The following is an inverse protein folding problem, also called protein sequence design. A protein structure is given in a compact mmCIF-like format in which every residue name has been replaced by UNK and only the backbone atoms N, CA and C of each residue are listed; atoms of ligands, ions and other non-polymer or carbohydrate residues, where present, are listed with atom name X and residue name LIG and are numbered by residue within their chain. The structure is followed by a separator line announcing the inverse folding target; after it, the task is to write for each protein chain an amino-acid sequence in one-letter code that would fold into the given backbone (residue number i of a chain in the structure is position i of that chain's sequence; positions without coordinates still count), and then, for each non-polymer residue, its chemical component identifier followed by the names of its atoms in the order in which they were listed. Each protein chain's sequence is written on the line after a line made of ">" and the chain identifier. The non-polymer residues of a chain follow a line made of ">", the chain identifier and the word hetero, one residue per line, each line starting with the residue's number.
data_IF_602617792794
#
_entry.id   IF_602617792794
#
_cell.length_a   1.000
_cell.length_b   1.000
_cell.length_c   1.000
_cell.angle_alpha   90.00
_cell.angle_beta   90.00
_cell.angle_gamma   90.00
#
_symmetry.space_group_name_H-M   'P 1'
#
loop_
_entity.id
_entity.type
_entity.pdbx_description
1 polymer ?
#
# COMPACT_ATOMS: atom_id res chain seq x y z
N UNK A 1 -15.51 1.64 -12.16
CA UNK A 1 -15.20 0.69 -11.69
C UNK A 1 -16.44 -0.06 -11.32
N UNK A 2 -16.26 -1.52 -11.77
CA UNK A 2 -16.81 -2.09 -10.92
C UNK A 2 -16.71 -2.59 -9.64
N UNK A 3 -17.84 -3.44 -8.80
CA UNK A 3 -17.15 -4.23 -7.42
C UNK A 3 -16.17 -4.87 -7.64
N UNK A 4 -16.01 -5.87 -8.73
CA UNK A 4 -14.53 -7.08 -8.45
C UNK A 4 -13.77 -6.48 -8.83
N UNK A 5 -13.77 -5.29 -10.15
CA UNK A 5 -12.19 -4.50 -10.23
C UNK A 5 -11.72 -4.04 -8.80
N UNK A 6 -12.76 -2.81 -8.18
CA UNK A 6 -12.29 -2.47 -6.88
C UNK A 6 -11.53 -3.48 -5.92
N UNK A 7 -12.55 -4.67 -5.39
CA UNK A 7 -11.89 -5.51 -4.61
C UNK A 7 -10.59 -6.25 -5.13
N UNK A 8 -10.31 -6.61 -6.53
CA UNK A 8 -9.16 -6.53 -6.87
C UNK A 8 -8.19 -5.79 -6.79
N UNK A 9 -8.37 -5.23 -7.22
CA UNK A 9 -7.32 -3.50 -6.66
C UNK A 9 -6.75 -3.02 -4.88
N UNK A 10 -8.13 -3.06 -4.13
CA UNK A 10 -7.57 -3.43 -2.95
C UNK A 10 -7.01 -4.22 -2.40
N UNK A 11 -7.17 -5.99 -2.93
CA UNK A 11 -5.78 -7.40 -2.78
C UNK A 11 -5.28 -6.82 -3.05
N UNK A 12 -4.69 -6.19 -4.33
CA UNK A 12 -2.84 -6.01 -5.25
C UNK A 12 -2.50 -4.53 -4.30
N UNK A 13 -3.18 -3.87 -4.22
CA UNK A 13 -2.92 -2.57 -2.87
C UNK A 13 -1.88 -3.19 -2.03
N UNK A 14 -2.92 -3.93 -1.10
CA UNK A 14 -2.82 -4.74 0.21
C UNK A 14 -1.26 -5.64 -0.02
N UNK A 15 -0.89 -6.03 -1.18
CA UNK A 15 0.21 -7.21 -1.49
C UNK A 15 1.28 -6.34 -1.60
N UNK A 16 1.35 -5.02 -2.28
CA UNK A 16 1.74 -4.06 -2.40
C UNK A 16 2.92 -3.31 -1.46
N UNK A 17 1.80 -3.03 -0.52
CA UNK A 17 2.04 -2.32 1.19
C UNK A 17 2.72 -3.08 1.82
N UNK A 18 2.60 -4.49 2.02
CA UNK A 18 2.99 -5.63 2.83
C UNK A 18 4.03 -6.11 2.12
N UNK A 19 4.32 -6.01 0.90
CA UNK A 19 5.84 -6.05 0.73
C UNK A 19 6.54 -5.29 0.79
N UNK A 20 6.28 -4.11 1.15
CA UNK A 20 7.09 -2.69 1.33
C UNK A 20 7.14 -2.22 2.63
N UNK A 21 6.46 -3.50 3.97
CA UNK A 21 6.83 -3.52 5.16
C UNK A 21 7.67 -4.17 5.52
N UNK A 22 7.45 -5.43 4.70
CA UNK A 22 8.60 -6.76 4.81
C UNK A 22 10.02 -6.19 3.91
N UNK A 23 9.96 -5.12 2.71
CA UNK A 23 11.52 -4.77 2.55
C UNK A 23 11.90 -4.14 3.95
N UNK A 24 10.94 -3.26 4.41
CA UNK A 24 11.38 -2.31 5.00
C UNK A 24 12.08 -2.57 6.67
N UNK A 25 11.26 -3.96 6.91
CA UNK A 25 11.69 -4.92 7.86
C UNK A 25 13.44 -5.54 7.47
N UNK A 26 13.46 -6.39 6.75
CA UNK A 26 14.54 -6.83 5.87
C UNK A 26 16.07 -5.46 5.93
N UNK A 27 15.76 -4.66 5.38
CA UNK A 27 16.80 -3.64 5.71
C UNK A 27 17.01 -3.24 7.25
N UNK A 28 16.30 -3.23 8.05
CA UNK A 28 16.55 -2.89 9.28
C UNK A 28 17.13 -4.21 9.71
N UNK A 29 17.01 -4.76 9.49
CA UNK A 29 17.43 -6.90 9.90
C UNK A 29 19.16 -6.66 9.31
N UNK A 30 19.10 -6.18 8.10
CA UNK A 30 20.01 -6.32 6.92
C UNK A 30 20.33 -7.38 6.04
N UNK A 31 19.09 -8.20 6.15
CA UNK A 31 18.70 -9.40 5.14
C UNK A 31 18.42 -8.86 4.33
N UNK A 32 18.78 -10.06 3.04
CA UNK A 32 18.10 -10.21 1.76
C UNK A 32 18.70 -8.82 0.85
N UNK A 33 20.12 -8.19 1.16
CA UNK A 33 20.75 -7.00 0.13
C UNK A 33 19.84 -5.68 0.41
N UNK A 34 18.65 -5.80 1.13
CA UNK A 34 17.94 -4.29 1.12
C UNK A 34 18.47 -3.57 1.66
N UNK A 35 18.34 -2.19 1.30
CA UNK A 35 19.11 -1.21 2.14
C UNK A 35 18.35 -0.02 2.73
N UNK A 36 18.40 0.68 3.37
CA UNK A 36 17.68 1.46 4.02
C UNK A 36 17.33 2.34 2.76
N UNK A 37 17.98 2.95 1.92
CA UNK A 37 17.82 3.86 0.91
C UNK A 37 16.37 2.69 -0.10
N UNK A 38 16.65 2.04 -0.13
CA UNK A 38 16.00 0.42 -1.45
C UNK A 38 14.59 0.29 -0.36
N UNK A 39 14.69 0.36 0.83
CA UNK A 39 13.35 0.16 1.59
C UNK A 39 12.65 1.57 1.64
N UNK A 40 13.10 2.68 1.94
CA UNK A 40 12.54 3.87 1.43
C UNK A 40 12.06 4.04 -0.17
N UNK A 41 12.62 3.76 -1.26
CA UNK A 41 11.89 4.08 -2.10
C UNK A 41 10.34 2.85 -2.36
N UNK A 42 10.13 1.80 -1.65
CA UNK A 42 9.46 0.17 -2.06
C UNK A 42 8.33 1.54 -1.10
N UNK A 43 8.59 2.08 0.04
CA UNK A 43 7.35 2.55 0.83
C UNK A 43 6.99 3.69 0.06
N UNK A 44 7.75 4.74 -0.86
CA UNK A 44 7.56 5.71 -1.66
C UNK A 44 6.28 5.67 -2.61
N UNK A 45 6.50 4.13 -3.51
CA UNK A 45 6.36 3.27 -4.68
C UNK A 45 4.77 3.06 -3.70
N UNK A 46 4.78 2.78 -2.71
CA UNK A 46 3.79 2.15 -1.85
C UNK A 46 2.44 3.42 -1.47
N UNK A 47 2.99 3.96 -1.24
CA UNK A 47 2.37 5.60 -0.89
C UNK A 47 2.17 6.20 -2.24
N UNK A 48 2.48 6.27 -3.41
CA UNK A 48 2.42 6.36 -4.87
C UNK A 48 0.75 5.77 -5.13
N UNK A 49 1.18 4.58 -4.99
CA UNK A 49 -0.62 3.87 -5.40
C UNK A 49 -1.78 4.39 -4.91
N UNK A 50 -1.12 4.40 -3.56
CA UNK A 50 -2.09 4.76 -2.23
C UNK A 50 -3.01 5.87 -2.76
N UNK A 51 -2.18 6.93 -2.99
CA UNK A 51 -2.73 7.99 -3.79
C UNK A 51 -3.72 8.22 -5.27
N UNK A 52 -2.75 7.38 -6.13
CA UNK A 52 -3.52 6.82 -7.57
C UNK A 52 -4.66 6.13 -7.45
N UNK A 53 -4.53 5.35 -6.74
CA UNK A 53 -5.88 4.13 -6.54
C UNK A 53 -6.89 5.23 -5.68
N UNK A 54 -6.66 6.06 -4.97
CA UNK A 54 -7.56 7.29 -4.55
C UNK A 54 -8.43 8.34 -5.58
N UNK A 55 -7.56 8.54 -6.62
CA UNK A 55 -8.04 9.38 -7.58
C UNK A 55 -8.88 8.36 -8.67
N UNK A 56 -8.70 7.40 -8.78
CA UNK A 56 -9.03 6.45 -9.66
C UNK A 56 -10.54 5.86 -9.12
N UNK A 57 -10.64 5.50 -7.63
CA UNK A 57 -11.62 5.62 -6.93
C UNK A 57 -12.62 6.89 -7.14
N UNK A 58 -12.25 8.07 -6.86
CA UNK A 58 -12.40 9.05 -7.11
C UNK A 58 -13.59 9.66 -8.37
N UNK A 59 -12.80 9.32 -9.73
CA UNK A 59 -12.95 9.68 -10.89
C UNK A 59 -13.90 8.82 -11.12
N UNK A 60 -13.72 6.96 -10.90
CA UNK A 60 -14.65 5.89 -11.82
C UNK A 60 -15.90 5.69 -10.75
N UNK A 61 -16.31 6.29 -9.29
CA UNK A 61 -17.11 5.78 -8.49
C UNK A 61 -17.38 6.68 -7.74
N UNK A 62 -17.06 8.22 -8.37
CA UNK A 62 -17.43 9.34 -7.17
C UNK A 62 -17.82 9.33 -6.15
N UNK A 63 -16.76 8.36 -4.84
CA UNK A 63 -16.26 8.23 -3.41
C UNK A 63 -15.97 9.28 -3.53
N UNK A 64 -16.65 10.30 -2.54
CA UNK A 64 -16.07 11.34 -1.33
C UNK A 64 -14.72 10.37 -0.59
N UNK A 65 -13.79 10.71 -0.46
CA UNK A 65 -12.76 10.61 0.36
C UNK A 65 -12.01 9.26 0.08
N UNK A 66 -11.73 9.50 -1.08
CA UNK A 66 -11.21 8.13 -1.50
C UNK A 66 -10.29 7.50 -1.18
N UNK A 67 -9.24 8.46 -0.92
CA UNK A 67 -8.14 8.31 -0.35
C UNK A 67 -8.13 7.85 1.33
N UNK A 68 -8.97 8.13 1.93
CA UNK A 68 -9.24 8.01 3.07
C UNK A 68 -9.75 6.29 3.17
N UNK A 69 -10.86 5.54 2.19
CA UNK A 69 -10.53 3.93 1.71
C UNK A 69 -9.65 3.66 1.76
N UNK A 70 -8.77 4.09 0.78
CA UNK A 70 -7.48 3.55 0.53
C UNK A 70 -6.82 3.23 1.94
N UNK A 71 -6.10 4.39 2.07
CA UNK A 71 -5.99 4.51 3.61
C UNK A 71 -6.20 3.29 4.59
N UNK A 72 -7.14 3.21 4.71
CA UNK A 72 -8.31 1.82 5.20
C UNK A 72 -7.33 0.77 4.61
N UNK A 73 -7.22 0.75 3.53
CA UNK A 73 -6.80 -1.28 2.85
C UNK A 73 -5.58 -1.05 3.56
N UNK A 74 -4.38 0.03 3.64
CA UNK A 74 -3.41 -0.14 4.48
C UNK A 74 -3.51 -0.69 5.51
N UNK A 75 -4.18 0.06 6.40
CA UNK A 75 -4.35 -0.02 7.62
C UNK A 75 -4.36 -1.63 7.89
N UNK A 76 -5.56 -2.07 7.08
CA UNK A 76 -6.08 -3.44 7.29
C UNK A 76 -4.53 -4.38 7.09
N UNK A 77 -3.73 -4.03 6.13
CA UNK A 77 -2.84 -4.60 5.64
C UNK A 77 -1.77 -4.47 6.90
N UNK A 78 -1.57 -3.35 7.38
CA UNK A 78 -0.58 -3.43 8.52
C UNK A 78 -0.78 -4.04 9.64
N UNK A 79 -2.29 -4.11 10.09
CA UNK A 79 -2.89 -5.02 11.54
C UNK A 79 -2.73 -6.64 11.09
N UNK A 80 -2.96 -6.78 9.70
CA UNK A 80 -2.36 -8.55 9.12
C UNK A 80 -1.04 -8.63 9.43
N UNK A 81 0.02 -7.84 9.23
CA UNK A 81 1.17 -8.37 9.17
C UNK A 81 2.05 -7.51 11.16
N UNK A 82 1.20 -7.01 11.57
CA UNK A 82 1.64 -6.78 13.27
C UNK A 82 2.48 -5.46 12.99
N UNK A 83 2.58 -4.63 11.98
CA UNK A 83 3.88 -3.93 11.56
C UNK A 83 3.46 -2.39 10.81
N UNK A 84 3.73 -1.59 10.71
CA UNK A 84 3.27 0.03 10.23
C UNK A 84 4.67 0.13 8.74
N UNK A 85 3.94 0.63 8.14
CA UNK A 85 5.18 1.29 6.48
C UNK A 85 5.37 2.56 7.27
N UNK A 86 6.92 2.99 7.33
CA UNK A 86 7.87 4.14 7.83
C UNK A 86 7.67 4.98 6.50
#
# INVERSE_FOLDING_TARGET
>A
MTSKEKELLKYRFQQRWGQAICVQQWAKEGKNGWTKEGAKGEADIARGYMYAIGDALEASMKQSKATEIVRGWADEAEEKLGASLE
#
